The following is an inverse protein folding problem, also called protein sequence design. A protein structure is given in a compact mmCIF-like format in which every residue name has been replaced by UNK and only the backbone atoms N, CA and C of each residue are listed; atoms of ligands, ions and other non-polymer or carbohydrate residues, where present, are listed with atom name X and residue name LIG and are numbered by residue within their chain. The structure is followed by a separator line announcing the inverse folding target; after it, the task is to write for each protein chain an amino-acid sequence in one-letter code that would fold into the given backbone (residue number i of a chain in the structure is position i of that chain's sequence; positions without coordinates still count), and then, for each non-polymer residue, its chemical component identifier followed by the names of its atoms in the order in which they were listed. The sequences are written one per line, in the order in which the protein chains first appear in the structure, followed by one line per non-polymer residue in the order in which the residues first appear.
data_IF_231197667575
#
_entry.id   IF_231197667575
#
_cell.length_a   1.000
_cell.length_b   1.000
_cell.length_c   1.000
_cell.angle_alpha   90.00
_cell.angle_beta   90.00
_cell.angle_gamma   90.00
#
_symmetry.space_group_name_H-M   'P 1'
#
loop_
_entity.id
_entity.type
_entity.pdbx_description
1 polymer ?
#
# COMPACT_ATOMS: atom_id res chain seq x y z
N UNK A 1 -3.97 -17.97 -0.81
CA UNK A 1 -4.11 -17.85 -1.85
C UNK A 1 -3.59 -15.92 -1.84
N UNK A 2 -3.19 -15.82 -3.19
CA UNK A 2 -3.20 -14.55 -3.20
C UNK A 2 -3.93 -13.58 -4.08
N UNK A 3 -3.62 -12.03 -3.77
CA UNK A 3 -4.99 -10.98 -3.48
C UNK A 3 -3.84 -9.63 -4.11
N UNK A 4 -4.73 -9.42 -5.06
CA UNK A 4 -4.18 -7.76 -4.94
C UNK A 4 -5.44 -6.62 -4.58
N UNK A 5 -5.41 -5.35 -4.28
CA UNK A 5 -6.49 -4.52 -4.11
C UNK A 5 -5.82 -3.02 -4.16
N UNK A 6 -7.04 -2.22 -5.12
CA UNK A 6 -6.58 -0.97 -5.37
C UNK A 6 -7.74 0.20 -5.74
N UNK A 7 -8.06 1.36 -5.03
CA UNK A 7 -8.16 1.76 -5.52
C UNK A 7 -8.75 2.71 -7.07
N UNK A 8 -10.20 2.13 -7.59
CA UNK A 8 -10.47 2.50 -8.88
C UNK A 8 -11.66 3.99 -8.81
N UNK A 9 -11.22 4.71 -9.84
CA UNK A 9 -11.61 5.85 -10.05
C UNK A 9 -12.10 6.21 -11.25
N UNK A 10 -12.89 6.44 -11.89
CA UNK A 10 -13.49 6.36 -13.20
C UNK A 10 -13.47 5.61 -14.01
N UNK A 11 -12.91 4.26 -13.90
CA UNK A 11 -12.71 2.63 -14.14
C UNK A 11 -10.69 3.12 -14.54
N UNK A 12 -10.19 4.04 -13.63
CA UNK A 12 -9.00 4.10 -13.75
C UNK A 12 -8.14 3.74 -12.46
N UNK A 13 -6.91 2.86 -12.65
CA UNK A 13 -6.27 2.12 -11.67
C UNK A 13 -4.61 3.13 -11.45
N UNK A 14 -4.21 3.06 -10.46
CA UNK A 14 -2.74 3.18 -10.63
C UNK A 14 -2.01 2.16 -10.49
N UNK A 15 -0.98 2.06 -11.62
CA UNK A 15 -0.05 0.94 -11.82
C UNK A 15 -0.83 -0.69 -12.10
N UNK A 16 -1.76 -0.79 -12.70
CA UNK A 16 -2.40 -1.89 -12.93
C UNK A 16 -1.61 -2.86 -13.46
N UNK A 17 -0.70 -2.44 -14.25
CA UNK A 17 0.26 -3.46 -14.57
C UNK A 17 1.04 -4.53 -13.53
N UNK A 18 0.93 -3.54 -12.78
CA UNK A 18 2.02 -3.98 -11.26
C UNK A 18 1.02 -5.12 -10.39
N UNK A 19 -0.24 -4.72 -10.22
CA UNK A 19 -0.79 -5.93 -9.98
C UNK A 19 -1.25 -7.21 -10.49
N UNK A 20 -1.10 -7.36 -11.86
CA UNK A 20 -1.17 -8.50 -12.56
C UNK A 20 0.03 -9.58 -12.58
N UNK A 21 1.06 -8.22 -12.45
CA UNK A 21 2.23 -9.13 -12.03
C UNK A 21 2.12 -9.60 -10.58
N UNK A 22 2.04 -8.69 -9.91
CA UNK A 22 1.24 -9.85 -8.74
C UNK A 22 0.80 -11.06 -8.40
N UNK A 23 -0.19 -10.75 -9.19
CA UNK A 23 -1.50 -11.75 -9.54
C UNK A 23 -0.39 -13.67 -10.30
N UNK A 24 0.50 -13.06 -10.83
CA UNK A 24 0.71 -13.70 -12.40
C UNK A 24 -0.30 -14.04 -13.31
N UNK A 25 -1.48 -13.26 -13.41
CA UNK A 25 -2.37 -13.68 -14.61
C UNK A 25 -1.66 -13.67 -15.72
N UNK A 26 -2.71 -14.57 -16.44
CA UNK A 26 -2.26 -14.62 -18.27
C UNK A 26 -3.03 -13.34 -18.58
N UNK A 27 -2.69 -13.23 -20.11
CA UNK A 27 -3.19 -12.08 -20.40
C UNK A 27 -5.02 -12.64 -20.97
N UNK A 28 -5.58 -13.83 -21.24
CA UNK A 28 -6.75 -14.14 -21.11
C UNK A 28 -7.69 -13.94 -19.84
N UNK A 29 -6.79 -13.65 -18.46
CA UNK A 29 -7.10 -14.08 -17.25
C UNK A 29 -7.69 -12.42 -17.13
N UNK A 30 -6.43 -11.40 -17.30
CA UNK A 30 -6.53 -9.47 -17.10
C UNK A 30 -7.80 -9.55 -18.20
N UNK A 31 -8.08 -9.76 -19.46
CA UNK A 31 -8.94 -8.98 -20.08
C UNK A 31 -10.30 -9.42 -19.23
N UNK A 32 -10.70 -10.96 -18.61
CA UNK A 32 -11.71 -11.00 -17.98
C UNK A 32 -12.27 -10.45 -16.37
N UNK A 33 -11.26 -10.68 -15.85
CA UNK A 33 -10.67 -9.45 -14.95
C UNK A 33 -11.53 -7.75 -14.95
N UNK A 34 -10.71 -7.38 -16.37
CA UNK A 34 -10.98 -6.04 -16.58
C UNK A 34 -12.13 -5.87 -17.12
N UNK A 35 -13.08 -6.56 -17.79
CA UNK A 35 -14.81 -6.95 -18.21
C UNK A 35 -15.22 -6.99 -16.62
N UNK A 36 -14.78 -7.64 -15.76
CA UNK A 36 -15.82 -7.56 -14.36
C UNK A 36 -15.88 -6.25 -13.56
N UNK A 37 -14.12 -5.50 -13.70
CA UNK A 37 -14.16 -4.36 -13.44
C UNK A 37 -15.10 -3.27 -13.25
N UNK A 38 -14.94 -3.26 -15.10
CA UNK A 38 -15.91 -2.55 -15.96
C UNK A 38 -17.31 -2.28 -15.41
N UNK A 39 -17.93 -2.91 -15.17
CA UNK A 39 -19.25 -3.86 -14.80
C UNK A 39 -19.45 -2.84 -13.03
N UNK A 40 -18.55 -2.53 -13.12
CA UNK A 40 -18.78 -1.70 -11.09
C UNK A 40 -19.27 -0.22 -11.31
N UNK A 41 -19.21 0.01 -12.80
CA UNK A 41 -19.83 1.51 -12.96
C UNK A 41 -18.71 2.39 -12.74
N UNK A 42 -19.26 3.91 -12.60
CA UNK A 42 -18.22 5.03 -13.11
C UNK A 42 -17.82 5.02 -11.34
N UNK A 43 -18.35 5.18 -10.24
CA UNK A 43 -18.10 5.39 -8.59
C UNK A 43 -16.97 5.25 -8.49
N UNK A 44 -16.06 5.90 -7.53
CA UNK A 44 -15.28 4.96 -7.32
C UNK A 44 -15.53 3.88 -6.30
N UNK A 45 -14.25 2.89 -6.29
CA UNK A 45 -14.65 1.32 -5.60
C UNK A 45 -13.00 0.77 -4.82
N UNK A 46 -13.38 0.12 -4.66
CA UNK A 46 -11.45 -0.42 -4.09
C UNK A 46 -11.86 -2.04 -3.97
N UNK A 47 -12.16 -2.85 -5.24
CA UNK A 47 -12.10 -4.01 -5.54
C UNK A 47 -11.19 -5.19 -5.07
N UNK A 48 -10.92 -6.40 -4.92
CA UNK A 48 -10.55 -7.36 -4.51
C UNK A 48 -10.15 -8.21 -5.66
N UNK A 49 -8.89 -8.34 -6.10
CA UNK A 49 -8.86 -9.38 -7.37
C UNK A 49 -7.86 -10.30 -6.87
N UNK A 50 -8.22 -11.33 -6.81
CA UNK A 50 -7.94 -13.13 -6.50
C UNK A 50 -6.82 -13.28 -7.39
N UNK A 51 -6.16 -14.53 -7.38
CA UNK A 51 -4.96 -14.84 -8.57
C UNK A 51 -5.53 -15.94 -9.20
N UNK A 52 -7.07 -16.14 -8.59
CA UNK A 52 -7.94 -17.00 -10.09
C UNK A 52 -8.49 -16.18 -10.89
N UNK A 53 -8.69 -14.92 -10.76
CA UNK A 53 -9.46 -13.71 -11.92
C UNK A 53 -11.08 -13.84 -11.13
N UNK A 54 -11.01 -13.51 -10.30
CA UNK A 54 -12.45 -13.28 -9.64
C UNK A 54 -12.42 -12.00 -8.73
N UNK A 55 -13.10 -11.11 -9.38
CA UNK A 55 -13.13 -9.97 -8.81
C UNK A 55 -14.33 -10.00 -7.71
N UNK A 56 -13.89 -9.02 -6.52
CA UNK A 56 -15.01 -9.04 -5.34
C UNK A 56 -15.21 -7.10 -5.29
N UNK A 57 -15.88 -6.94 -5.25
CA UNK A 57 -16.78 -5.53 -5.02
C UNK A 57 -16.40 -5.00 -3.60
N UNK A 58 -15.81 -3.46 -3.26
CA UNK A 58 -15.84 -3.35 -2.36
C UNK A 58 -16.01 -1.85 -2.20
N UNK A 59 -16.93 -1.19 -1.71
CA UNK A 59 -17.20 0.34 -1.42
C UNK A 59 -15.92 0.85 -1.28
N UNK A 60 -15.44 2.10 -2.16
CA UNK A 60 -15.12 3.70 -1.70
C UNK A 60 -14.76 3.71 -0.34
N UNK A 61 -14.01 4.22 0.51
CA UNK A 61 -13.97 4.45 1.60
C UNK A 61 -13.17 6.39 1.53
N UNK A 62 -13.61 7.39 2.83
CA UNK A 62 -12.71 8.41 2.84
C UNK A 62 -11.16 8.15 3.01
N UNK A 63 -10.48 8.58 2.59
CA UNK A 63 -9.31 8.87 2.57
C UNK A 63 -8.29 10.20 3.17
N UNK A 64 -7.54 10.30 4.58
CA UNK A 64 -6.90 11.45 5.21
C UNK A 64 -5.40 11.08 4.52
N UNK A 65 -4.89 12.46 4.34
CA UNK A 65 -3.78 12.50 3.56
C UNK A 65 -3.00 12.71 5.03
N UNK A 66 -2.94 13.88 5.69
CA UNK A 66 -2.39 13.44 7.31
C UNK A 66 -2.92 12.85 7.94
N UNK A 67 -2.01 11.79 8.46
CA UNK A 67 -2.23 10.45 9.71
C UNK A 67 -1.70 10.51 10.81
N UNK A 68 -2.12 9.67 11.98
CA UNK A 68 -0.79 9.87 12.92
C UNK A 68 -1.20 7.91 12.96
N UNK A 69 0.04 7.60 13.10
CA UNK A 69 0.66 6.63 13.62
C UNK A 69 0.66 6.21 14.73
N UNK A 70 0.33 4.84 15.36
CA UNK A 70 0.59 4.36 16.25
C UNK A 70 2.20 4.33 16.95
N UNK A 71 2.81 5.02 17.67
CA UNK A 71 4.46 5.25 18.26
C UNK A 71 4.98 3.45 18.63
N UNK A 72 3.73 3.03 19.54
CA UNK A 72 4.23 1.50 19.58
C UNK A 72 4.03 0.61 18.83
N UNK A 73 4.96 -0.12 17.92
CA UNK A 73 5.23 -0.83 17.07
C UNK A 73 4.47 -2.07 17.35
N UNK A 74 4.20 -3.23 16.09
CA UNK A 74 3.71 -4.51 16.35
C UNK A 74 5.06 -5.48 16.18
N UNK A 75 5.49 -6.33 16.88
CA UNK A 75 5.92 -7.52 16.37
C UNK A 75 5.26 -8.37 15.01
N UNK A 76 5.90 -8.12 13.80
CA UNK A 76 5.79 -8.67 12.85
C UNK A 76 5.54 -10.39 12.88
N UNK A 77 4.47 -10.98 12.92
CA UNK A 77 4.10 -12.08 12.96
C UNK A 77 3.38 -12.80 11.70
N UNK A 78 3.80 -12.24 10.65
CA UNK A 78 3.13 -12.83 9.30
C UNK A 78 3.30 -13.98 8.92
N UNK A 79 2.74 -15.49 8.36
CA UNK A 79 3.81 -16.35 8.57
C UNK A 79 3.92 -16.19 6.76
N UNK A 80 3.22 -15.55 5.97
CA UNK A 80 3.53 -15.30 4.60
C UNK A 80 3.69 -13.74 4.26
N UNK A 81 4.96 -13.04 4.77
CA UNK A 81 4.69 -11.69 4.99
C UNK A 81 5.42 -11.28 3.31
N UNK A 82 5.73 -11.67 2.73
CA UNK A 82 6.29 -11.30 0.86
C UNK A 82 5.01 -11.12 0.01
N UNK A 83 3.92 -11.97 0.39
CA UNK A 83 2.66 -12.47 -0.61
C UNK A 83 1.37 -11.83 0.28
N UNK A 84 0.69 -11.13 -0.91
CA UNK A 84 -0.39 -10.44 -0.20
C UNK A 84 -1.81 -11.14 -0.54
N UNK A 85 -1.98 -11.59 0.69
CA UNK A 85 -3.27 -12.25 1.39
C UNK A 85 -3.31 -13.32 2.25
N UNK A 86 -2.56 -13.70 2.28
CA UNK A 86 -2.51 -15.58 3.80
C UNK A 86 -2.33 -14.54 4.75
N UNK A 87 -2.13 -13.39 5.05
CA UNK A 87 -1.74 -13.01 6.42
C UNK A 87 -2.92 -11.59 6.58
N UNK A 88 -4.29 -11.88 5.75
CA UNK A 88 -4.57 -10.28 5.78
C UNK A 88 -5.54 -10.58 6.69
N UNK A 89 -6.09 -11.46 7.75
CA UNK A 89 -6.97 -11.69 9.14
C UNK A 89 -6.39 -10.97 10.39
N UNK A 90 -4.46 -11.52 10.11
CA UNK A 90 -3.48 -10.96 11.13
C UNK A 90 -3.68 -9.67 11.19
N UNK A 91 -3.63 -9.04 9.77
CA UNK A 91 -3.41 -7.45 9.53
C UNK A 91 -4.48 -6.54 10.06
N UNK A 92 -5.92 -7.47 10.28
CA UNK A 92 -7.17 -6.65 10.55
C UNK A 92 -7.06 -6.54 11.69
N UNK A 93 -6.67 -7.51 12.27
CA UNK A 93 -6.66 -7.87 13.91
C UNK A 93 -5.33 -6.32 14.40
N UNK A 94 -4.38 -6.84 13.71
CA UNK A 94 -3.19 -5.99 13.92
C UNK A 94 -3.78 -4.12 13.89
N UNK A 95 -3.97 -4.12 13.03
CA UNK A 95 -4.62 -2.86 12.45
C UNK A 95 -5.77 -2.57 13.54
N UNK A 96 -6.99 -3.12 14.36
CA UNK A 96 -7.66 -2.74 14.65
C UNK A 96 -7.45 -2.26 15.88
N UNK A 97 -6.25 -3.01 16.78
CA UNK A 97 -5.38 -2.71 17.68
C UNK A 97 -4.89 -1.38 18.25
N UNK A 98 -4.36 -0.97 16.92
CA UNK A 98 -3.53 0.44 16.77
C UNK A 98 -5.33 1.53 16.62
N UNK A 99 -5.84 1.07 15.65
CA UNK A 99 -7.22 2.30 15.74
C UNK A 99 -7.70 2.06 17.08
N UNK A 100 -8.00 1.05 17.90
CA UNK A 100 -8.48 1.30 19.68
C UNK A 100 -7.90 2.33 20.38
N UNK A 101 -6.50 2.79 19.89
CA UNK A 101 -5.61 2.95 20.71
C UNK A 101 -5.51 4.73 19.79
N UNK A 102 -6.48 5.17 19.19
CA UNK A 102 -6.70 6.55 18.21
C UNK A 102 -5.90 6.51 17.15
N UNK A 103 -4.92 6.05 16.51
CA UNK A 103 -4.15 5.81 15.45
C UNK A 103 -5.20 5.65 14.18
N UNK A 104 -4.26 5.81 12.93
CA UNK A 104 -5.08 5.91 11.74
C UNK A 104 -4.02 4.81 10.98
N UNK A 105 -3.01 4.55 11.38
CA UNK A 105 -1.94 3.23 10.94
C UNK A 105 -1.34 2.47 11.95
N UNK A 106 -0.33 1.55 11.81
CA UNK A 106 0.33 1.01 12.99
C UNK A 106 2.10 0.73 11.80
N UNK A 107 3.04 0.55 13.10
CA UNK A 107 4.54 0.31 12.42
C UNK A 107 4.44 -1.71 12.54
N UNK A 108 5.30 -1.83 11.47
CA UNK A 108 5.54 -3.34 11.89
C UNK A 108 6.91 -3.35 12.03
N UNK A 109 7.83 -4.37 13.07
CA UNK A 109 9.22 -4.38 13.28
C UNK A 109 9.52 -5.76 13.72
N UNK A 110 10.98 -6.30 13.28
CA UNK A 110 11.28 -7.85 13.57
C UNK A 110 11.22 -7.99 14.78
N UNK A 111 12.25 -8.99 15.61
CA UNK A 111 12.31 -9.23 16.88
C UNK A 111 13.73 -8.39 17.34
N UNK A 112 14.60 -8.15 16.23
CA UNK A 112 15.26 -6.91 16.87
C UNK A 112 14.43 -5.56 16.59
N UNK A 113 13.66 -5.28 16.91
CA UNK A 113 12.91 -3.74 16.32
C UNK A 113 13.15 -2.68 15.23
N UNK A 114 13.89 -3.75 14.27
CA UNK A 114 13.69 -2.69 12.61
C UNK A 114 12.58 -2.72 12.16
N UNK A 115 12.12 -1.93 11.22
CA UNK A 115 11.21 -1.34 10.62
C UNK A 115 11.27 -2.43 9.84
N UNK A 116 9.51 -2.85 9.26
CA UNK A 116 9.40 -4.32 8.38
C UNK A 116 8.99 -3.12 7.00
N UNK A 117 7.53 -2.79 7.75
CA UNK A 117 6.39 -1.82 6.96
C UNK A 117 5.41 -0.99 8.09
N UNK A 118 4.12 -0.64 7.40
CA UNK A 118 3.38 -0.13 7.91
C UNK A 118 2.29 -1.38 7.51
N UNK A 119 1.54 -1.38 8.79
CA UNK A 119 0.46 -2.87 8.46
C UNK A 119 -0.23 -3.02 7.31
N UNK A 120 -0.74 -1.79 6.54
CA UNK A 120 -1.44 -1.91 5.29
C UNK A 120 -0.22 -0.92 4.31
N UNK A 121 0.67 -0.85 4.80
CA UNK A 121 1.74 0.21 3.96
C UNK A 121 2.96 -0.16 3.79
N UNK A 122 3.44 0.25 2.27
CA UNK A 122 5.07 -0.02 2.02
C UNK A 122 5.21 2.01 2.92
N UNK A 123 6.44 2.33 3.53
CA UNK A 123 7.30 3.34 3.57
C UNK A 123 8.59 4.05 2.80
N UNK A 124 8.30 5.59 3.18
CA UNK A 124 9.40 6.28 2.87
C UNK A 124 9.52 7.06 3.95
N UNK A 125 10.56 7.17 4.60
CA UNK A 125 11.00 7.43 6.17
C UNK A 125 12.06 8.90 5.48
N UNK A 126 11.46 10.25 6.08
CA UNK A 126 12.04 11.41 5.98
C UNK A 126 13.24 11.76 6.98
N UNK A 127 14.51 11.23 6.64
CA UNK A 127 15.90 11.15 7.87
C UNK A 127 16.44 12.26 7.67
N UNK A 128 17.25 13.41 8.48
CA UNK A 128 18.12 14.08 8.01
C UNK A 128 19.07 13.95 7.33
N UNK A 129 18.94 13.11 6.72
CA UNK A 129 19.73 12.46 4.98
C UNK A 129 18.87 12.56 3.94
N UNK A 130 17.72 12.76 3.95
CA UNK A 130 16.61 12.41 2.98
C UNK A 130 16.12 11.70 3.07
N UNK A 131 14.92 11.28 1.64
CA UNK A 131 14.23 10.13 2.42
C UNK A 131 14.80 8.79 1.56
N UNK A 132 14.27 7.75 2.74
CA UNK A 132 14.70 6.74 2.96
C UNK A 132 13.60 5.69 2.57
N UNK A 133 14.22 4.42 1.48
CA UNK A 133 12.52 3.34 2.24
C UNK A 133 13.80 2.41 2.87
N UNK A 134 12.97 1.99 3.98
CA UNK A 134 13.14 1.05 5.02
C UNK A 134 13.73 -0.48 3.96
N UNK A 135 14.83 -0.95 4.29
CA UNK A 135 14.94 -2.31 3.69
C UNK A 135 14.90 -3.53 4.89
N UNK A 136 13.79 -4.48 4.09
CA UNK A 136 13.71 -6.03 5.47
C UNK A 136 13.41 -6.94 4.57
N UNK A 137 13.76 -8.17 4.53
CA UNK A 137 13.69 -9.16 3.78
C UNK A 137 11.81 -9.32 3.83
N UNK A 138 11.37 -9.78 5.10
CA UNK A 138 9.62 -9.57 5.19
C UNK A 138 8.70 -8.61 4.58
N UNK A 139 9.31 -7.68 4.09
CA UNK A 139 8.88 -6.90 2.91
C UNK A 139 7.99 -7.39 2.03
N UNK A 140 6.40 -6.41 1.49
CA UNK A 140 5.57 -6.81 0.92
C UNK A 140 6.27 -6.14 -0.44
N UNK A 141 6.34 -6.36 -1.29
CA UNK A 141 6.92 -5.93 -2.76
C UNK A 141 5.73 -4.67 -3.03
N UNK A 142 5.29 -3.98 -2.76
CA UNK A 142 4.29 -2.79 -2.92
C UNK A 142 4.51 -1.92 -4.24
N UNK A 143 3.44 -1.68 -5.03
CA UNK A 143 2.82 -1.54 -6.39
C UNK A 143 3.14 0.09 -5.93
N UNK A 144 2.60 0.84 -5.17
CA UNK A 144 2.51 2.27 -5.01
C UNK A 144 3.94 2.81 -4.97
N UNK A 145 4.95 1.81 -3.63
CA UNK A 145 6.32 2.52 -3.51
C UNK A 145 7.17 2.16 -4.98
N UNK A 146 6.96 1.11 -5.65
CA UNK A 146 7.44 1.06 -7.00
C UNK A 146 7.30 2.05 -7.91
N UNK A 147 6.24 2.79 -8.09
CA UNK A 147 5.97 4.15 -8.89
C UNK A 147 6.01 5.34 -7.77
N UNK A 148 6.44 5.32 -6.78
CA UNK A 148 6.57 6.41 -6.12
C UNK A 148 8.38 6.78 -6.16
N UNK A 149 8.92 5.29 -6.20
CA UNK A 149 10.52 5.73 -6.40
C UNK A 149 10.80 5.70 -8.22
N UNK A 150 10.03 5.84 -8.83
CA UNK A 150 10.34 6.31 -9.95
C UNK A 150 9.91 8.10 -10.11
N UNK A 151 9.10 8.15 -9.57
CA UNK A 151 8.83 9.69 -9.26
C UNK A 151 10.29 10.13 -8.76
N UNK A 152 10.79 9.83 -8.00
CA UNK A 152 12.16 10.30 -6.89
C UNK A 152 13.28 9.88 -8.37
N UNK A 153 13.50 9.33 -8.96
CA UNK A 153 14.18 8.86 -10.13
C UNK A 153 15.25 7.84 -9.17
N UNK A 154 14.51 7.18 -8.24
CA UNK A 154 15.45 5.97 -7.19
C UNK A 154 15.62 6.74 -5.29
N UNK A 155 15.48 5.68 -4.85
CA UNK A 155 15.46 5.91 -3.51
C UNK A 155 16.68 4.90 -2.82
N UNK A 156 17.49 5.59 -1.98
CA UNK A 156 18.25 4.54 -0.76
C UNK A 156 17.60 3.76 -0.01
N UNK A 157 18.04 2.66 -0.02
CA UNK A 157 16.98 1.91 0.88
C UNK A 157 18.20 1.75 1.87
N UNK A 158 17.71 0.90 3.31
CA UNK A 158 18.48 0.81 3.86
C UNK A 158 17.99 0.35 5.67
N UNK A 159 18.40 -0.78 6.31
CA UNK A 159 17.72 -1.31 7.52
C UNK A 159 17.29 0.46 8.47
N UNK A 160 16.05 0.21 9.24
CA UNK A 160 15.94 1.60 9.84
C UNK A 160 14.98 0.92 10.99
N UNK A 161 15.21 2.24 12.59
CA UNK A 161 14.65 1.58 13.48
C UNK A 161 13.41 3.11 13.60
N UNK A 162 12.11 2.47 14.51
CA UNK A 162 10.83 3.99 14.50
C UNK A 162 11.27 4.69 15.26
N UNK A 163 12.24 5.68 14.82
CA UNK A 163 12.57 6.74 15.51
C UNK A 163 12.01 8.19 15.60
N UNK A 164 10.41 8.16 15.39
CA UNK A 164 9.98 9.30 15.12
C UNK A 164 9.88 9.86 14.25
N UNK A 165 10.97 9.63 13.08
CA UNK A 165 10.88 10.52 11.90
C UNK A 165 9.55 10.74 11.06
N UNK A 166 9.38 11.93 10.67
CA UNK A 166 8.21 11.94 9.55
C UNK A 166 8.30 10.60 8.31
N UNK A 167 7.06 10.26 7.89
CA UNK A 167 7.05 9.20 7.01
C UNK A 167 5.32 9.75 5.91
N UNK A 168 6.22 9.33 4.64
CA UNK A 168 5.21 8.72 3.64
C UNK A 168 4.63 7.40 3.99
N UNK A 169 2.85 6.70 3.79
CA UNK A 169 2.77 5.93 4.00
C UNK A 169 1.70 5.42 2.71
N UNK A 170 2.62 3.92 1.97
CA UNK A 170 2.07 3.76 0.46
C UNK A 170 0.88 3.20 0.64
N UNK A 171 -0.01 2.77 -0.25
CA UNK A 171 -1.00 1.32 -0.67
C UNK A 171 -1.26 1.83 -1.92
N UNK A 172 -2.21 0.94 -2.80
CA UNK A 172 -2.64 0.92 -3.44
C UNK A 172 -4.58 1.71 -3.49
N UNK A 173 -5.11 1.92 -2.46
CA UNK A 173 -6.14 2.40 -2.11
C UNK A 173 -6.27 4.03 -1.56
N UNK A 174 -5.21 4.33 -1.17
CA UNK A 174 -5.16 5.80 -0.91
C UNK A 174 -3.63 6.25 -1.37
N UNK A 175 -2.87 5.67 -2.00
CA UNK A 175 -1.85 6.42 -2.86
C UNK A 175 -0.79 6.58 -1.90
N UNK A 176 -0.39 7.59 -1.57
CA UNK A 176 0.37 8.16 -0.52
C UNK A 176 -0.34 9.11 0.50
N UNK A 177 -0.34 8.90 1.75
CA UNK A 177 -0.09 9.92 2.89
C UNK A 177 0.87 9.81 3.91
N UNK A 178 0.76 10.77 4.79
CA UNK A 178 2.02 11.27 5.25
C UNK A 178 1.73 11.97 7.02
N UNK A 179 2.75 11.21 7.66
CA UNK A 179 2.35 12.24 9.07
C UNK A 179 2.61 13.11 9.55
N UNK A 180 3.27 14.01 8.52
CA UNK A 180 3.88 15.63 8.76
C UNK A 180 3.23 16.54 7.49
N UNK A 181 2.59 17.80 7.65
CA UNK A 181 2.72 18.92 6.95
C UNK A 181 4.09 19.01 6.25
N UNK A 182 5.30 18.87 6.58
CA UNK A 182 6.40 19.01 5.79
C UNK A 182 6.77 18.33 4.76
N UNK A 183 5.61 17.34 4.17
CA UNK A 183 5.87 16.54 3.66
C UNK A 183 4.39 16.03 2.81
N UNK A 184 4.01 17.04 2.21
CA UNK A 184 2.53 17.14 1.52
C UNK A 184 2.79 16.24 0.62
N UNK A 185 1.58 15.61 0.02
CA UNK A 185 1.29 14.51 -0.69
C UNK A 185 0.64 14.58 -1.90
N UNK A 186 0.09 15.65 -2.03
CA UNK A 186 -1.15 16.02 -3.12
C UNK A 186 -0.24 16.07 -4.93
N UNK A 187 0.76 17.05 -4.81
CA UNK A 187 1.47 16.47 -5.99
C UNK A 187 1.77 14.96 -6.29
N UNK A 188 2.50 14.31 -5.62
CA UNK A 188 2.43 12.79 -5.74
C UNK A 188 1.06 12.08 -6.13
N UNK A 189 0.22 12.26 -5.55
CA UNK A 189 -0.87 11.64 -5.43
C UNK A 189 -1.56 12.00 -7.15
N UNK A 190 -1.71 13.55 -7.05
CA UNK A 190 -1.97 13.79 -8.68
C UNK A 190 -0.69 12.93 -9.65
N UNK A 191 0.40 13.28 -9.77
CA UNK A 191 1.30 12.33 -10.76
C UNK A 191 0.61 11.08 -10.47
N UNK A 192 0.45 10.09 -9.88
CA UNK A 192 -0.22 8.95 -9.91
C UNK A 192 -1.27 8.50 -10.71
N UNK A 193 -2.05 9.46 -10.51
CA UNK A 193 -3.13 9.46 -10.60
C UNK A 193 -3.16 9.93 -12.62
N UNK A 194 -2.47 10.94 -12.67
CA UNK A 194 -2.16 11.39 -14.43
C UNK A 194 -1.37 10.09 -15.13
N UNK A 195 -1.32 9.22 -14.53
CA UNK A 195 -0.50 7.64 -15.01
C UNK A 195 -1.39 6.75 -14.93
N UNK A 196 -2.53 6.94 -13.78
CA UNK A 196 -3.30 5.57 -14.09
C UNK A 196 -4.23 5.08 -14.90
N UNK A 197 -3.70 3.78 -15.34
CA UNK A 197 -4.16 2.85 -16.23
C UNK A 197 -5.46 3.12 -16.59
N UNK A 198 -6.43 2.72 -17.59
CA UNK A 198 -7.55 2.02 -18.01
C UNK A 198 -7.81 1.08 -17.75
N UNK A 199 -9.14 0.63 -16.90
CA UNK A 199 -9.47 -0.89 -16.67
C UNK A 199 -9.89 -1.31 -18.15
#
# INVERSE_FOLDING_TARGET
MTVTSFRMVGGRVRGLELHWRRLGLSPQVQREVRKQLRGFGPDPCFPLVRSTGEVEYRPDRPIKDLISVDPVPHLDQRSNPTCKGPDLDWLAGTISTSQSRGYDEGLLVDGDGFLVEGIFSALIVFTPSGPVVPAHPRQLGSTTLQQVTEFFGGLPTRQLRPEGHPMWLLNAFSGVRTTSAEYPVDEINAWLWARADLV
#
